data_IF_882776094524
#
_entry.id   IF_882776094524
#
_cell.length_a   1.000
_cell.length_b   1.000
_cell.length_c   1.000
_cell.angle_alpha   90.00
_cell.angle_beta   90.00
_cell.angle_gamma   90.00
#
_symmetry.space_group_name_H-M   'P 1'
#
loop_
_entity.id
_entity.type
_entity.pdbx_description
1 polymer ?
#
# COMPACT_ATOMS: atom_id res chain seq x y z
N UNK A 1 37.14 -3.18 25.95
CA UNK A 1 37.20 -2.76 24.91
C UNK A 1 36.67 -3.39 24.27
N UNK A 2 35.53 -4.01 23.45
CA UNK A 2 35.08 -5.27 22.78
C UNK A 2 35.53 -4.49 21.25
N UNK A 3 36.67 -5.09 20.64
CA UNK A 3 36.75 -4.72 19.18
C UNK A 3 35.43 -5.04 17.99
N UNK A 4 35.02 -4.40 17.70
CA UNK A 4 34.04 -4.80 16.78
C UNK A 4 34.84 -5.24 15.11
N UNK A 5 35.39 -5.80 14.75
CA UNK A 5 36.73 -6.04 14.00
C UNK A 5 35.55 -6.67 12.66
N UNK A 6 35.04 -5.64 11.93
CA UNK A 6 34.48 -6.21 10.41
C UNK A 6 34.51 -6.65 9.49
N UNK A 7 33.96 -8.12 10.26
CA UNK A 7 34.38 -9.19 8.93
C UNK A 7 34.12 -9.21 7.66
N UNK A 8 35.46 -9.15 7.16
CA UNK A 8 36.20 -8.91 5.72
C UNK A 8 35.08 -9.80 4.88
N UNK A 9 34.82 -10.72 5.09
CA UNK A 9 33.40 -11.77 3.95
C UNK A 9 32.41 -11.90 4.61
N UNK A 10 31.44 -11.30 3.92
CA UNK A 10 30.11 -11.85 3.25
C UNK A 10 29.87 -12.66 3.69
N UNK A 11 29.05 -13.75 4.36
CA UNK A 11 28.98 -14.98 4.25
C UNK A 11 27.63 -15.29 2.78
N UNK A 12 27.96 -15.78 1.68
CA UNK A 12 27.15 -16.28 0.73
C UNK A 12 25.85 -16.44 1.33
N UNK A 13 26.21 -17.38 2.56
CA UNK A 13 24.26 -17.96 2.61
C UNK A 13 24.01 -16.98 3.74
N UNK A 14 24.28 -15.61 4.09
CA UNK A 14 23.72 -14.56 4.49
C UNK A 14 23.44 -13.63 3.73
N UNK A 15 23.42 -13.68 2.38
CA UNK A 15 23.37 -12.46 1.12
C UNK A 15 22.12 -13.34 0.65
N UNK A 16 22.01 -14.54 0.55
CA UNK A 16 20.62 -15.73 0.29
C UNK A 16 19.33 -15.86 1.08
N UNK A 17 20.09 -15.73 2.31
CA UNK A 17 19.17 -15.76 3.55
C UNK A 17 18.68 -14.93 3.90
N UNK A 18 19.05 -13.27 4.12
CA UNK A 18 18.60 -12.42 4.52
C UNK A 18 17.32 -12.30 3.79
N UNK A 19 16.96 -11.94 2.06
CA UNK A 19 15.88 -11.93 1.72
C UNK A 19 14.71 -12.92 1.69
N UNK A 20 15.17 -14.27 2.08
CA UNK A 20 14.12 -14.95 2.30
C UNK A 20 13.45 -15.05 4.10
N UNK A 21 14.61 -14.73 4.55
CA UNK A 21 14.24 -14.79 6.20
C UNK A 21 13.15 -13.22 5.96
N UNK A 22 13.51 -12.27 6.05
CA UNK A 22 12.67 -11.29 5.58
C UNK A 22 11.54 -11.21 5.06
N UNK A 23 11.18 -12.29 3.90
CA UNK A 23 9.66 -12.41 3.25
C UNK A 23 9.01 -13.39 4.21
N UNK A 24 9.85 -14.78 4.68
CA UNK A 24 8.95 -15.03 5.74
C UNK A 24 8.36 -14.42 6.65
N UNK A 25 9.35 -13.81 7.60
CA UNK A 25 8.77 -12.94 8.63
C UNK A 25 7.67 -11.30 8.08
N UNK A 26 8.07 -11.12 6.94
CA UNK A 26 6.83 -10.40 6.69
C UNK A 26 5.31 -10.92 6.65
N UNK A 27 5.64 -11.90 5.71
CA UNK A 27 3.78 -13.34 5.89
C UNK A 27 3.47 -13.69 7.02
N UNK A 28 4.18 -13.92 7.78
CA UNK A 28 3.98 -14.17 9.62
C UNK A 28 3.26 -12.95 10.01
N UNK A 29 4.31 -12.11 9.91
CA UNK A 29 3.54 -10.55 10.82
C UNK A 29 2.33 -10.28 9.97
N UNK A 30 1.86 -10.03 8.81
CA UNK A 30 0.79 -9.80 7.83
C UNK A 30 -0.66 -10.92 8.49
N UNK A 31 0.00 -12.42 8.59
CA UNK A 31 -1.05 -13.67 9.30
C UNK A 31 -1.56 -13.21 10.58
N UNK A 32 -0.15 -12.76 11.04
CA UNK A 32 -0.76 -12.52 12.49
C UNK A 32 -1.67 -10.94 12.67
N UNK A 33 -1.14 -10.18 12.08
CA UNK A 33 -2.35 -8.96 11.73
C UNK A 33 -3.59 -9.04 11.45
N UNK A 34 -4.36 -10.44 9.99
CA UNK A 34 -5.63 -10.46 10.03
C UNK A 34 -5.88 -11.71 10.73
N UNK A 35 -5.21 -12.41 12.19
CA UNK A 35 -5.74 -12.59 12.91
C UNK A 35 -6.11 -11.73 13.81
N UNK A 36 -5.62 -11.13 14.55
CA UNK A 36 -5.43 -9.81 15.20
C UNK A 36 -7.32 -8.80 14.75
N UNK A 37 -7.13 -9.03 13.20
CA UNK A 37 -8.61 -8.28 13.78
C UNK A 37 -9.64 -9.48 12.83
N UNK A 38 -9.61 -10.90 13.73
CA UNK A 38 -11.02 -11.71 13.15
C UNK A 38 -11.07 -12.27 11.92
N UNK A 39 -10.10 -11.58 11.11
CA UNK A 39 -10.74 -12.35 9.78
C UNK A 39 -9.90 -13.34 9.35
N UNK A 40 -10.11 -14.62 8.51
CA UNK A 40 -9.54 -15.28 8.11
C UNK A 40 -7.92 -14.90 7.33
N UNK A 41 -6.67 -15.03 7.85
CA UNK A 41 -5.79 -14.68 7.66
C UNK A 41 -5.57 -15.19 5.71
N UNK A 42 -5.43 -16.51 5.29
CA UNK A 42 -5.30 -16.99 4.38
C UNK A 42 -6.27 -16.08 2.93
N UNK A 43 -7.30 -15.61 3.62
CA UNK A 43 -8.74 -15.46 2.49
C UNK A 43 -7.76 -13.86 2.24
N UNK A 44 -7.54 -13.00 4.10
CA UNK A 44 -7.11 -11.85 3.56
C UNK A 44 -5.38 -11.52 3.09
N UNK A 45 -4.91 -12.51 2.78
CA UNK A 45 -3.27 -12.98 2.21
C UNK A 45 -3.55 -13.04 0.72
N UNK A 46 -4.51 -14.07 0.16
CA UNK A 46 -5.48 -13.77 -0.90
C UNK A 46 -5.57 -12.64 -1.89
N UNK A 47 -6.57 -12.05 -0.73
CA UNK A 47 -7.13 -10.60 -1.35
C UNK A 47 -6.05 -9.71 -1.92
N UNK A 48 -4.97 -9.91 -0.67
CA UNK A 48 -3.70 -8.73 -0.57
C UNK A 48 -2.84 -8.94 -2.03
N UNK A 49 -2.49 -10.20 -1.84
CA UNK A 49 -1.22 -10.74 -3.25
C UNK A 49 -2.00 -11.11 -4.75
N UNK A 50 -3.27 -12.29 -4.67
CA UNK A 50 -3.68 -12.40 -5.35
C UNK A 50 -4.49 -11.60 -6.54
N UNK A 51 -5.55 -11.17 -5.35
CA UNK A 51 -6.33 -10.12 -6.02
C UNK A 51 -5.99 -8.69 -7.36
N UNK A 52 -5.24 -8.23 -6.34
CA UNK A 52 -4.22 -7.25 -7.51
C UNK A 52 -3.64 -7.70 -8.84
N UNK A 53 -3.05 -8.55 -8.75
CA UNK A 53 -2.06 -9.31 -9.49
C UNK A 53 -3.16 -10.04 -10.94
N UNK A 54 -4.04 -10.34 -10.57
CA UNK A 54 -5.36 -11.20 -11.65
C UNK A 54 -5.43 -10.47 -12.69
N UNK A 55 -5.85 -9.12 -12.10
CA UNK A 55 -6.34 -8.63 -13.09
C UNK A 55 -5.41 -6.90 -13.33
N UNK A 56 -5.91 -6.59 -15.12
CA UNK A 56 -4.75 -5.44 -15.52
C UNK A 56 -5.29 -4.69 -14.70
N UNK A 57 -6.54 -4.06 -14.25
CA UNK A 57 -6.67 -2.95 -13.33
C UNK A 57 -6.15 -2.28 -12.05
N UNK A 58 -6.20 -4.20 -11.39
CA UNK A 58 -5.83 -4.26 -10.28
C UNK A 58 -4.02 -3.48 -10.30
N UNK A 59 -3.04 -4.33 -11.54
CA UNK A 59 -2.06 -4.35 -11.48
C UNK A 59 -1.88 -3.11 -11.92
N UNK A 60 -2.86 -2.04 -12.60
CA UNK A 60 -2.05 -0.41 -12.98
C UNK A 60 -2.54 0.13 -11.82
N UNK A 61 -3.35 -0.12 -10.87
CA UNK A 61 -3.56 0.50 -9.74
C UNK A 61 -2.49 0.23 -8.57
N UNK A 62 -1.80 -1.54 -8.70
CA UNK A 62 -0.72 -1.44 -7.97
C UNK A 62 0.73 -0.63 -7.79
N UNK A 63 0.52 -0.16 -9.36
CA UNK A 63 1.87 0.38 -10.07
C UNK A 63 1.48 1.79 -9.64
N UNK A 64 0.78 2.52 -9.62
CA UNK A 64 -0.11 3.62 -9.27
C UNK A 64 0.39 3.57 -8.22
N UNK A 65 0.13 2.79 -7.22
CA UNK A 65 0.52 3.39 -5.48
C UNK A 65 1.67 3.16 -5.05
N UNK A 66 2.67 2.06 -6.40
CA UNK A 66 4.18 1.92 -5.95
C UNK A 66 4.97 3.02 -6.87
N UNK A 67 4.76 3.53 -7.48
CA UNK A 67 5.24 4.33 -8.67
C UNK A 67 5.73 5.81 -7.19
N UNK A 68 5.08 6.34 -6.63
CA UNK A 68 6.09 7.13 -5.99
C UNK A 68 7.19 6.83 -4.68
N UNK A 69 6.89 5.46 -4.61
CA UNK A 69 8.15 5.07 -3.47
C UNK A 69 9.28 4.57 -4.76
N UNK A 70 8.96 3.97 -5.85
CA UNK A 70 9.87 3.12 -6.68
C UNK A 70 10.60 4.67 -7.41
N UNK A 71 10.03 6.18 -7.29
CA UNK A 71 10.52 7.70 -7.51
C UNK A 71 11.54 7.99 -6.41
N UNK A 72 11.12 7.57 -4.90
CA UNK A 72 12.34 7.63 -4.09
C UNK A 72 13.49 6.60 -4.05
N UNK A 73 13.22 5.23 -4.29
CA UNK A 73 14.31 5.03 -4.41
C UNK A 73 15.28 4.83 -6.10
N UNK A 74 14.52 5.11 -6.77
CA UNK A 74 15.39 5.56 -7.93
C UNK A 74 16.49 6.84 -7.44
N UNK A 75 15.48 7.57 -7.20
CA UNK A 75 16.57 9.00 -6.58
C UNK A 75 17.85 8.56 -5.22
N UNK A 76 17.37 7.26 -4.19
CA UNK A 76 18.30 6.86 -3.44
C UNK A 76 19.40 6.14 -4.22
N UNK A 77 19.47 5.38 -5.23
CA UNK A 77 20.50 5.04 -5.91
C UNK A 77 21.62 5.36 -6.06
N UNK A 78 21.40 6.77 -6.55
CA UNK A 78 21.99 8.64 -7.41
C UNK A 78 22.75 8.43 -6.20
N UNK A 79 22.24 9.04 -4.99
CA UNK A 79 22.72 9.62 -4.26
C UNK A 79 24.18 8.35 -3.33
N UNK A 80 23.32 7.07 -3.81
CA UNK A 80 24.47 6.16 -2.80
C UNK A 80 25.11 6.31 -3.72
N UNK A 81 25.43 6.37 -4.22
CA UNK A 81 26.63 6.84 -5.94
C UNK A 81 27.67 7.79 -5.72
N UNK A 82 26.81 8.81 -4.84
CA UNK A 82 27.82 9.78 -4.44
C UNK A 82 27.82 10.22 -3.15
N UNK A 83 28.16 8.78 -2.31
CA UNK A 83 28.37 8.35 -0.88
C UNK A 83 27.54 9.03 0.12
N UNK A 84 26.44 9.44 -0.20
CA UNK A 84 25.40 10.25 0.31
C UNK A 84 24.29 9.15 1.28
N UNK A 85 24.42 9.38 2.97
CA UNK A 85 23.26 8.49 2.97
C UNK A 85 21.45 8.66 3.25
N UNK A 86 21.50 7.77 3.56
CA UNK A 86 19.72 8.23 3.85
C UNK A 86 19.63 8.87 4.46
N UNK A 87 18.71 10.05 4.31
CA UNK A 87 18.64 10.35 5.81
C UNK A 87 16.77 10.22 6.74
N UNK A 88 16.20 9.17 5.52
CA UNK A 88 14.94 8.78 5.93
C UNK A 88 13.66 8.86 4.91
N UNK A 89 14.20 9.58 3.21
CA UNK A 89 13.37 10.23 2.42
C UNK A 89 11.78 9.32 2.43
N UNK A 90 12.19 7.95 2.39
CA UNK A 90 10.82 7.26 2.12
C UNK A 90 9.86 7.25 3.45
N UNK A 91 10.65 7.70 4.50
CA UNK A 91 9.24 8.31 5.74
C UNK A 91 9.00 9.47 5.73
N UNK A 92 9.43 10.33 5.62
CA UNK A 92 9.13 11.75 5.45
C UNK A 92 8.10 11.88 3.75
N UNK A 93 8.05 10.94 3.14
CA UNK A 93 6.94 10.15 1.69
C UNK A 93 6.36 9.56 2.63
N UNK A 94 5.81 8.88 3.31
CA UNK A 94 4.73 8.49 4.38
C UNK A 94 4.24 9.26 5.56
N UNK A 95 4.88 10.32 6.15
CA UNK A 95 4.38 10.81 7.02
C UNK A 95 3.42 11.91 6.09
N UNK A 96 4.31 12.69 5.14
CA UNK A 96 3.38 13.43 4.12
C UNK A 96 1.98 12.85 3.35
N UNK A 97 2.06 11.77 3.41
CA UNK A 97 1.17 11.03 2.70
C UNK A 97 -0.21 10.58 3.95
N UNK A 98 0.69 10.20 5.33
CA UNK A 98 -0.55 10.37 6.33
C UNK A 98 -1.15 11.43 6.48
N UNK A 99 -0.20 12.91 6.45
CA UNK A 99 -1.01 13.84 6.98
C UNK A 99 -2.10 14.23 5.71
N UNK A 100 -1.66 14.41 4.67
CA UNK A 100 -2.81 14.26 3.49
C UNK A 100 -3.80 13.54 3.95
N UNK A 101 -3.85 12.33 4.30
CA UNK A 101 -4.87 11.12 4.36
C UNK A 101 -5.90 11.94 5.43
N UNK A 102 -5.03 12.40 6.63
CA UNK A 102 -5.38 12.55 7.89
C UNK A 102 -6.65 14.68 7.09
N UNK A 103 -5.77 15.20 7.02
CA UNK A 103 -6.50 16.37 5.97
C UNK A 103 -7.57 16.11 5.02
N UNK A 104 -7.46 15.13 3.98
CA UNK A 104 -8.39 14.32 3.23
C UNK A 104 -9.54 14.15 3.78
N UNK A 105 -9.45 13.44 4.81
CA UNK A 105 -10.84 12.69 5.81
C UNK A 105 -11.51 13.94 6.17
N UNK A 106 -10.98 14.84 7.36
CA UNK A 106 -11.57 15.77 7.94
C UNK A 106 -11.75 16.89 6.97
N UNK A 107 -11.54 16.66 5.70
CA UNK A 107 -11.77 18.27 4.54
C UNK A 107 -13.20 17.34 4.02
N UNK A 108 -13.33 16.69 3.90
CA UNK A 108 -14.41 14.89 2.97
C UNK A 108 -15.75 15.90 3.53
N UNK A 109 -16.15 16.64 4.62
CA UNK A 109 -17.38 16.86 5.11
C UNK A 109 -17.24 18.77 5.08
N UNK A 110 -16.22 19.28 5.25
CA UNK A 110 -16.18 20.57 4.94
C UNK A 110 -16.50 21.22 3.77
N UNK A 111 -17.71 21.24 3.73
CA UNK A 111 -18.33 22.45 2.58
C UNK A 111 -17.66 23.84 3.06
N UNK A 112 -16.67 24.06 2.32
CA UNK A 112 -15.85 25.77 2.46
C UNK A 112 -14.63 26.01 1.85
N UNK A 113 -14.78 26.97 0.87
CA UNK A 113 -13.79 27.53 0.43
C UNK A 113 -12.30 27.00 -0.23
N UNK A 114 -11.68 25.85 0.36
CA UNK A 114 -10.80 25.38 -0.23
C UNK A 114 -11.12 23.94 -1.46
N UNK A 115 -12.28 23.51 -1.41
CA UNK A 115 -12.81 23.14 -2.46
C UNK A 115 -12.70 23.67 -3.88
N UNK A 116 -12.35 24.99 -4.03
CA UNK A 116 -12.22 25.62 -5.41
C UNK A 116 -13.03 26.41 -5.78
N UNK A 117 -12.85 27.99 -6.68
CA UNK A 117 -13.31 29.11 -7.17
C UNK A 117 -14.33 28.07 -8.84
N UNK A 118 -14.07 26.83 -8.53
CA UNK A 118 -15.10 26.38 -9.61
C UNK A 118 -16.07 25.01 -8.68
N UNK A 119 -16.72 25.46 -7.91
CA UNK A 119 -18.23 24.74 -6.72
C UNK A 119 -18.86 25.48 -7.00
N UNK A 120 -19.37 25.93 -8.44
CA UNK A 120 -20.50 26.32 -8.17
C UNK A 120 -21.64 26.79 -9.52
N UNK A 121 -22.08 25.63 -9.67
CA UNK A 121 -23.51 25.58 -10.39
C UNK A 121 -23.36 24.07 -10.74
N UNK A 122 -24.52 23.14 -9.53
CA UNK A 122 -24.94 21.73 -10.31
C UNK A 122 -24.50 20.51 -9.60
N UNK A 123 -24.83 20.16 -8.44
CA UNK A 123 -26.24 20.22 -7.97
C UNK A 123 -26.11 18.22 -7.36
N UNK A 124 -26.78 18.55 -6.29
CA UNK A 124 -26.96 16.89 -5.46
C UNK A 124 -27.27 16.04 -6.35
N UNK A 125 -27.13 14.83 -6.26
CA UNK A 125 -27.81 13.61 -6.45
C UNK A 125 -27.34 12.25 -6.35
N UNK A 126 -27.07 11.76 -5.43
CA UNK A 126 -27.07 10.14 -5.48
C UNK A 126 -25.37 9.70 -5.34
N UNK A 127 -24.90 9.74 -4.26
CA UNK A 127 -24.32 8.03 -4.28
C UNK A 127 -25.67 6.73 -3.75
N UNK A 128 -25.66 6.19 -4.88
CA UNK A 128 -26.77 5.54 -4.72
C UNK A 128 -26.15 4.46 -5.41
N UNK A 129 -26.38 3.20 -5.04
CA UNK A 129 -26.44 1.95 -6.12
C UNK A 129 -25.78 1.19 -7.27
N UNK A 130 -24.89 0.48 -7.32
CA UNK A 130 -24.46 -0.33 -8.20
C UNK A 130 -23.73 -1.65 -7.72
N UNK A 131 -24.17 -2.73 -7.83
CA UNK A 131 -25.23 -3.68 -7.66
C UNK A 131 -24.96 -4.97 -8.47
N UNK A 132 -24.75 -6.08 -7.07
CA UNK A 132 -24.48 -6.86 -7.33
C UNK A 132 -25.71 -8.14 -8.02
N UNK A 133 -24.74 -8.88 -8.93
CA UNK A 133 -25.63 -9.30 -10.38
C UNK A 133 -25.28 -11.00 -9.68
N UNK A 134 -26.53 -10.76 -9.14
CA UNK A 134 -26.99 -12.14 -8.63
C UNK A 134 -28.35 -12.65 -8.84
N UNK A 135 -28.71 -13.25 -9.78
CA UNK A 135 -30.00 -13.88 -10.50
C UNK A 135 -30.32 -14.92 -10.15
N UNK A 136 -31.14 -14.56 -9.01
CA UNK A 136 -31.96 -15.58 -8.45
C UNK A 136 -32.92 -16.13 -9.62
N UNK A 137 -33.11 -17.40 -9.43
CA UNK A 137 -34.28 -18.72 -10.13
C UNK A 137 -35.70 -18.04 -9.98
N UNK A 138 -36.40 -17.58 -11.42
CA UNK A 138 -37.82 -17.61 -11.05
C UNK A 138 -38.49 -18.58 -11.13
N UNK A 139 -39.17 -18.86 -9.76
CA UNK A 139 -40.18 -20.30 -9.15
C UNK A 139 -41.34 -19.86 -9.68
N UNK A 140 -42.31 -21.14 -10.39
CA UNK A 140 -43.64 -21.05 -10.56
C UNK A 140 -44.09 -20.41 -12.45
N UNK A 141 -44.94 -20.47 -13.10
CA UNK A 141 -45.71 -22.14 -12.66
C UNK A 141 -46.76 -21.73 -14.07
N UNK A 142 -47.18 -22.91 -14.66
CA UNK A 142 -47.94 -23.00 -15.51
C UNK A 142 -48.30 -24.33 -16.52
#
# INVERSE_FOLDING_TARGET
MLLLERRPVDSTLMRWASPVLALALTVITGFGLFLAMGKDPVEGLTFFFITPISDLIGLAELGLKMAPLLLCAAGLTVCYRARLWNIGAEGHFLMGALGASVVAVHLVDASGFLVGPAGGAGGGRGVGGGGGGGRRPRAGGG
#
